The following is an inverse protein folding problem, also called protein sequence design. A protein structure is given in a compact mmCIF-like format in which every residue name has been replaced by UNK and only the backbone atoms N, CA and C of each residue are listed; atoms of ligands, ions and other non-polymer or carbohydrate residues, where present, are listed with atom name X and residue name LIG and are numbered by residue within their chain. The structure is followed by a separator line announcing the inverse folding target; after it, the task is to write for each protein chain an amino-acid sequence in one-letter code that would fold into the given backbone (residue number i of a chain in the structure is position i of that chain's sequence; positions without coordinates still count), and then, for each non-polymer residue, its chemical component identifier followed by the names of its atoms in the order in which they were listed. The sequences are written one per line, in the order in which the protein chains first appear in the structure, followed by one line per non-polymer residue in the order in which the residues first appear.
data_IF_262041395743
#
_entry.id   IF_262041395743
#
_cell.length_a   1.000
_cell.length_b   1.000
_cell.length_c   1.000
_cell.angle_alpha   90.00
_cell.angle_beta   90.00
_cell.angle_gamma   90.00
#
_symmetry.space_group_name_H-M   'P 1'
#
loop_
_entity.id
_entity.type
_entity.pdbx_description
1 polymer ?
#
# COMPACT_ATOMS: atom_id res chain seq x y z
N UNK A 1 -25.99 -20.32 18.61
CA UNK A 1 -24.73 -19.73 18.73
C UNK A 1 -23.73 -20.04 17.50
N UNK A 2 -23.80 -19.65 16.00
CA UNK A 2 -23.29 -19.84 15.22
C UNK A 2 -21.64 -19.91 15.34
N UNK A 3 -20.87 -20.70 15.35
CA UNK A 3 -19.00 -20.69 15.16
C UNK A 3 -18.80 -19.62 14.42
N UNK A 4 -18.30 -18.26 14.37
CA UNK A 4 -17.78 -17.42 13.83
C UNK A 4 -16.35 -17.35 13.15
N UNK A 5 -16.40 -17.89 11.63
CA UNK A 5 -15.19 -18.41 10.94
C UNK A 5 -14.13 -17.49 10.65
N UNK A 6 -12.94 -17.83 11.45
CA UNK A 6 -11.85 -16.85 11.44
C UNK A 6 -11.44 -17.33 10.15
N UNK A 7 -11.22 -15.61 9.37
CA UNK A 7 -10.60 -16.36 7.68
C UNK A 7 -9.12 -16.61 8.11
N UNK A 8 -9.40 -18.47 7.86
CA UNK A 8 -8.08 -19.01 7.84
C UNK A 8 -6.92 -18.60 7.01
N UNK A 9 -5.82 -17.85 7.00
CA UNK A 9 -5.09 -17.27 6.30
C UNK A 9 -4.44 -18.78 5.99
N UNK A 10 -4.49 -18.62 4.62
CA UNK A 10 -3.90 -19.94 3.40
C UNK A 10 -2.40 -20.11 3.74
N UNK A 11 -1.84 -21.60 3.99
CA UNK A 11 -0.22 -21.55 4.37
C UNK A 11 0.22 -21.43 3.14
N UNK A 12 1.16 -20.15 2.79
CA UNK A 12 1.54 -19.59 1.75
C UNK A 12 1.05 -18.96 1.39
N UNK A 13 0.61 -17.69 1.85
CA UNK A 13 0.03 -16.52 1.60
C UNK A 13 1.29 -15.10 1.24
N UNK A 14 1.84 -14.82 0.71
CA UNK A 14 3.08 -14.03 0.70
C UNK A 14 2.58 -12.95 1.78
N UNK A 15 3.00 -12.07 2.83
CA UNK A 15 2.71 -11.44 3.46
C UNK A 15 1.75 -9.87 2.58
N UNK A 16 0.99 -9.30 3.18
CA UNK A 16 0.59 -8.05 2.32
C UNK A 16 1.44 -7.62 2.06
N UNK A 17 1.33 -6.49 0.96
CA UNK A 17 2.57 -5.61 0.05
C UNK A 17 2.15 -4.11 1.18
N UNK A 18 1.00 -3.87 1.33
CA UNK A 18 1.04 -3.09 2.48
C UNK A 18 1.60 -3.07 3.89
N UNK A 19 1.50 -4.37 4.22
CA UNK A 19 2.16 -4.75 5.40
C UNK A 19 3.66 -4.75 5.68
N UNK A 20 4.24 -5.10 4.35
CA UNK A 20 5.61 -4.96 4.24
C UNK A 20 6.18 -3.56 3.61
N UNK A 21 5.36 -2.45 2.97
CA UNK A 21 5.71 -1.31 2.79
C UNK A 21 5.72 -1.04 4.07
N UNK A 22 4.76 -0.95 5.05
CA UNK A 22 4.66 0.04 6.49
C UNK A 22 5.93 -0.85 6.85
N UNK A 23 5.84 -1.60 7.39
CA UNK A 23 7.18 -2.16 8.12
C UNK A 23 8.58 -1.93 7.44
N UNK A 24 8.73 -1.80 6.36
CA UNK A 24 10.12 -1.27 5.74
C UNK A 24 10.45 0.43 6.31
N UNK A 25 9.01 1.10 6.03
CA UNK A 25 9.01 2.59 6.62
C UNK A 25 9.53 2.71 8.00
N UNK A 26 8.84 1.56 8.50
CA UNK A 26 9.06 1.68 10.11
C UNK A 26 10.68 1.65 10.94
N UNK A 27 11.46 1.32 10.04
CA UNK A 27 12.73 0.72 9.87
C UNK A 27 13.28 1.54 9.37
N UNK A 28 13.19 1.85 7.77
CA UNK A 28 13.45 2.62 7.05
C UNK A 28 12.92 3.85 6.45
N UNK A 29 13.09 4.81 7.32
CA UNK A 29 12.14 5.90 7.18
C UNK A 29 12.28 6.48 5.74
N UNK A 30 13.87 7.12 5.56
CA UNK A 30 14.18 7.39 4.28
C UNK A 30 13.39 6.58 3.32
N UNK A 31 12.89 5.66 2.88
CA UNK A 31 12.16 4.89 1.93
C UNK A 31 11.01 5.87 0.93
N UNK A 32 10.46 6.83 2.55
CA UNK A 32 9.17 7.42 1.85
C UNK A 32 9.51 8.39 0.78
N UNK A 33 10.82 9.07 0.67
CA UNK A 33 11.58 10.07 -0.38
C UNK A 33 11.72 9.45 -2.02
N UNK A 34 11.66 8.18 -1.74
CA UNK A 34 10.92 6.82 -3.17
C UNK A 34 9.68 7.49 -3.62
N UNK A 35 8.89 8.01 -2.90
CA UNK A 35 7.57 7.85 -3.24
C UNK A 35 7.08 9.14 -3.98
N UNK A 36 6.74 9.46 -5.09
CA UNK A 36 6.27 11.28 -5.42
C UNK A 36 5.26 12.00 -5.06
N UNK A 37 4.35 10.72 -5.07
CA UNK A 37 3.02 10.91 -4.69
C UNK A 37 1.72 10.02 -3.67
N UNK A 38 2.33 10.17 -2.74
CA UNK A 38 1.94 9.26 -1.26
C UNK A 38 0.26 9.26 -1.60
N UNK A 39 -0.36 10.18 -1.63
CA UNK A 39 -2.18 10.10 -1.76
C UNK A 39 -2.65 9.21 -2.65
N UNK A 40 -1.95 8.83 -3.71
CA UNK A 40 -2.61 8.04 -4.66
C UNK A 40 -2.76 6.82 -4.60
N UNK A 41 -2.40 6.35 -3.60
CA UNK A 41 -2.14 4.91 -2.84
C UNK A 41 -3.91 4.98 -1.84
N UNK A 42 -4.85 6.18 -1.96
CA UNK A 42 -5.71 5.85 -0.73
C UNK A 42 -7.28 5.57 -1.57
N UNK A 43 -6.64 5.43 -3.05
CA UNK A 43 -8.01 4.49 -3.64
C UNK A 43 -8.00 3.22 -3.45
N UNK A 44 -6.65 2.70 -3.01
CA UNK A 44 -6.89 1.43 -3.08
C UNK A 44 -7.80 0.72 -1.88
N UNK A 45 -8.88 0.01 -2.31
CA UNK A 45 -9.79 -0.44 -1.32
C UNK A 45 -9.48 -2.21 -0.60
N UNK A 46 -7.69 -1.72 0.61
CA UNK A 46 -7.22 -2.90 1.01
C UNK A 46 -6.84 -1.82 2.65
N UNK A 47 -7.20 -3.48 3.65
CA UNK A 47 -7.12 -2.54 4.69
C UNK A 47 -5.51 -1.96 5.10
N UNK A 48 -5.36 -1.07 6.12
CA UNK A 48 -4.10 -0.45 6.20
C UNK A 48 -3.54 0.75 5.19
N UNK A 49 -4.45 0.62 4.29
CA UNK A 49 -3.84 1.91 2.96
C UNK A 49 -3.75 3.08 4.02
N UNK A 50 -4.43 4.07 4.81
CA UNK A 50 -5.15 5.15 4.98
C UNK A 50 -3.64 5.07 6.24
N UNK A 51 -3.10 4.03 6.79
CA UNK A 51 -2.01 4.01 7.55
C UNK A 51 -0.30 4.21 6.92
N UNK A 52 -0.52 3.60 5.62
CA UNK A 52 0.39 3.56 4.51
C UNK A 52 0.45 5.12 4.02
N UNK A 53 -0.20 5.58 3.68
CA UNK A 53 -0.68 6.69 3.16
C UNK A 53 -0.11 8.27 4.05
N UNK A 54 -0.79 7.55 5.20
CA UNK A 54 -0.54 9.12 6.58
C UNK A 54 1.00 8.78 6.77
N UNK A 55 1.31 7.54 7.12
CA UNK A 55 2.98 7.30 7.35
C UNK A 55 4.16 8.00 5.98
N UNK A 56 3.70 7.75 4.82
CA UNK A 56 4.54 8.60 4.08
C UNK A 56 4.47 9.57 4.08
N UNK A 57 3.35 10.34 4.11
CA UNK A 57 2.94 12.09 4.60
C UNK A 57 3.75 12.61 5.41
N UNK A 58 3.77 11.82 6.29
CA UNK A 58 4.14 12.56 7.49
C UNK A 58 5.72 12.18 7.30
N UNK A 59 6.62 11.23 7.01
CA UNK A 59 7.89 10.99 6.43
C UNK A 59 8.31 12.07 5.49
N UNK A 60 7.30 12.46 4.33
CA UNK A 60 7.60 13.53 3.49
C UNK A 60 7.54 14.76 4.33
N UNK A 61 6.73 15.19 5.07
CA UNK A 61 6.86 16.42 6.05
C UNK A 61 8.15 16.69 7.08
N UNK A 62 8.38 15.43 7.17
CA UNK A 62 9.95 15.21 8.45
C UNK A 62 10.42 14.06 7.94
N UNK A 63 11.92 14.57 6.89
CA UNK A 63 12.67 13.79 6.56
C UNK A 63 13.46 12.85 7.41
N UNK A 64 13.59 13.86 8.00
CA UNK A 64 14.73 13.39 9.62
C UNK A 64 13.59 12.47 10.74
N UNK A 65 12.66 11.86 10.52
CA UNK A 65 11.75 11.10 11.11
C UNK A 65 12.00 9.91 11.39
N UNK A 66 12.43 9.68 12.74
CA UNK A 66 13.03 8.05 13.27
C UNK A 66 11.96 7.15 13.50
N UNK A 67 12.12 6.00 13.53
CA UNK A 67 11.07 4.84 13.88
C UNK A 67 10.42 5.55 15.68
N UNK A 68 11.27 5.83 16.43
CA UNK A 68 10.46 6.22 17.84
C UNK A 68 9.53 7.66 17.46
N UNK A 69 10.12 8.52 16.56
CA UNK A 69 9.21 9.55 16.04
C UNK A 69 7.81 9.43 15.72
N UNK A 70 7.66 8.39 14.64
CA UNK A 70 6.85 7.61 13.76
C UNK A 70 5.82 6.95 14.99
N UNK A 71 6.55 6.29 15.95
CA UNK A 71 5.68 5.42 17.01
C UNK A 71 5.09 6.50 17.93
N UNK A 72 5.52 7.94 18.20
CA UNK A 72 5.06 8.51 19.00
C UNK A 72 3.63 9.59 18.65
N UNK A 73 3.64 10.13 17.04
CA UNK A 73 3.07 10.19 16.32
C UNK A 73 1.56 9.44 16.41
N UNK A 74 1.73 7.78 16.08
CA UNK A 74 0.59 6.83 16.72
C UNK A 74 -0.18 6.59 17.98
N UNK A 75 1.04 7.39 18.93
CA UNK A 75 0.10 7.71 20.31
C UNK A 75 -0.75 8.21 20.63
N UNK A 76 -1.91 7.36 21.38
CA UNK A 76 -3.29 7.20 21.63
C UNK A 76 -4.37 7.30 20.72
N UNK A 77 -3.61 6.39 19.07
CA UNK A 77 -4.65 6.47 18.08
C UNK A 77 -4.84 4.73 18.07
N UNK A 78 -6.07 4.29 17.96
CA UNK A 78 -6.06 2.74 17.49
C UNK A 78 -4.74 1.94 16.94
N UNK A 79 -3.96 2.51 15.72
CA UNK A 79 -3.51 1.62 15.18
C UNK A 79 -1.66 1.34 15.82
N UNK A 80 -1.95 2.28 16.92
CA UNK A 80 -0.53 2.39 17.86
C UNK A 80 0.30 0.88 18.03
N UNK A 81 -0.67 0.48 18.87
CA UNK A 81 -0.24 -1.21 18.83
C UNK A 81 0.41 -2.41 18.05
N UNK A 82 -0.70 -1.85 16.98
CA UNK A 82 -0.18 -2.69 15.34
C UNK A 82 1.09 -1.95 14.79
N UNK A 83 1.11 -0.44 14.68
CA UNK A 83 2.95 -0.14 14.29
C UNK A 83 3.64 -0.60 15.27
N UNK A 84 3.61 -0.69 16.43
CA UNK A 84 4.70 -0.99 17.79
C UNK A 84 5.03 -2.52 17.36
N UNK A 85 3.96 -3.42 17.01
CA UNK A 85 4.91 -4.66 16.95
C UNK A 85 5.25 -4.81 15.31
N UNK A 86 5.06 -3.92 14.43
CA UNK A 86 5.39 -4.05 13.19
C UNK A 86 6.91 -3.63 13.22
N UNK A 87 7.08 -2.39 13.87
CA UNK A 87 8.31 -1.72 13.77
C UNK A 87 9.45 -2.87 14.65
N UNK A 88 9.23 -3.65 15.28
CA UNK A 88 10.00 -4.96 15.94
C UNK A 88 10.17 -5.97 14.74
N UNK A 89 9.57 -5.81 13.95
CA UNK A 89 10.01 -7.12 12.46
C UNK A 89 10.87 -7.00 11.93
N UNK A 90 11.68 -7.85 11.85
CA UNK A 90 12.48 -7.48 10.81
C UNK A 90 12.09 -8.45 9.29
N UNK A 91 12.80 -7.71 8.64
CA UNK A 91 12.49 -8.02 7.09
C UNK A 91 13.64 -8.54 6.76
N UNK A 92 13.29 -10.21 6.38
CA UNK A 92 14.42 -10.96 5.85
C UNK A 92 15.40 -10.43 4.36
N UNK A 93 15.57 -9.06 4.47
CA UNK A 93 16.04 -8.83 3.23
C UNK A 93 17.21 -8.32 3.70
N UNK A 94 18.66 -8.14 3.02
CA UNK A 94 19.43 -7.54 3.19
C UNK A 94 19.50 -5.85 3.19
N UNK A 95 20.22 -5.03 3.65
CA UNK A 95 20.50 -3.56 3.69
C UNK A 95 20.49 -2.95 2.30
N UNK A 96 21.25 -3.56 1.54
CA UNK A 96 21.40 -3.11 0.33
C UNK A 96 20.16 -3.51 -1.08
N UNK A 97 19.01 -4.54 -0.76
CA UNK A 97 18.21 -5.29 -0.87
C UNK A 97 16.40 -4.11 -0.54
N UNK A 98 16.95 -3.65 0.45
CA UNK A 98 15.49 -2.93 1.29
C UNK A 98 14.55 -1.64 0.50
N UNK A 99 15.55 -1.53 -0.44
CA UNK A 99 14.74 -0.61 -1.40
C UNK A 99 14.39 -1.10 -2.50
N UNK A 100 15.17 -2.32 -3.16
CA UNK A 100 14.35 -2.75 -4.05
C UNK A 100 13.29 -3.99 -3.25
N UNK A 101 12.95 -4.34 -2.25
CA UNK A 101 11.55 -5.03 -1.65
C UNK A 101 10.88 -3.70 -1.40
N UNK A 102 11.15 -2.91 -1.21
CA UNK A 102 10.10 -1.28 -0.41
C UNK A 102 8.87 -1.19 -2.20
N UNK A 103 10.19 -0.98 -3.02
CA UNK A 103 9.73 -0.88 -3.94
C UNK A 103 8.82 -1.65 -4.99
N UNK A 104 9.18 -3.12 -4.80
CA UNK A 104 8.23 -4.14 -5.43
C UNK A 104 7.16 -4.35 -4.51
N UNK A 105 7.02 -4.11 -3.24
CA UNK A 105 5.83 -4.05 -2.53
C UNK A 105 5.05 -2.56 -2.86
N UNK A 106 5.66 -1.42 -3.23
CA UNK A 106 4.48 -0.28 -4.11
C UNK A 106 4.56 -0.79 -5.65
N UNK A 107 4.92 -1.86 -5.85
CA UNK A 107 4.81 -1.94 -7.47
C UNK A 107 3.40 -2.84 -7.68
N UNK A 108 3.61 -3.65 -6.15
CA UNK A 108 2.24 -4.52 -6.19
C UNK A 108 0.97 -4.10 -6.12
N UNK A 109 0.82 -2.74 -5.17
CA UNK A 109 0.19 -2.03 -4.87
C UNK A 109 -0.32 -0.79 -5.69
N UNK A 110 0.30 -0.83 -6.54
CA UNK A 110 0.37 0.14 -8.08
C UNK A 110 -0.50 -1.05 -9.06
N UNK A 111 0.04 -2.11 -9.08
CA UNK A 111 -1.14 -3.50 -10.04
C UNK A 111 -2.15 -3.43 -9.66
N UNK A 112 -2.73 -3.61 -8.14
CA UNK A 112 -3.97 -3.83 -7.78
C UNK A 112 -4.86 -2.32 -8.00
N UNK A 113 -4.12 -1.41 -7.70
CA UNK A 113 -4.84 0.13 -8.23
C UNK A 113 -5.61 0.17 -8.99
N UNK A 114 -4.24 -0.42 -10.41
CA UNK A 114 -4.74 -0.43 -11.54
C UNK A 114 -5.78 -1.37 -12.08
N UNK A 115 -5.64 -2.33 -11.31
CA UNK A 115 -6.98 -3.39 -11.45
C UNK A 115 -7.88 -3.45 -11.12
N UNK A 116 -8.28 -2.50 -9.96
CA UNK A 116 -9.46 -2.21 -9.36
C UNK A 116 -10.20 -1.14 -9.88
N UNK A 117 -9.42 -0.51 -11.15
CA UNK A 117 -9.64 0.90 -11.18
C UNK A 117 -10.54 0.57 -12.78
N UNK A 118 -9.79 -0.62 -13.57
CA UNK A 118 -9.83 -1.47 -14.67
C UNK A 118 -10.94 -2.07 -14.42
N UNK A 119 -11.17 -3.08 -13.27
CA UNK A 119 -12.88 -3.44 -13.05
C UNK A 119 -13.88 -2.23 -12.85
N UNK A 120 -13.84 -1.69 -11.93
CA UNK A 120 -14.74 -0.62 -11.78
C UNK A 120 -15.35 0.14 -13.23
N UNK A 121 -14.17 0.52 -14.56
CA UNK A 121 -14.56 0.78 -15.54
C UNK A 121 -15.65 -0.36 -16.04
N UNK A 122 -15.28 -1.64 -16.00
CA UNK A 122 -15.77 -2.90 -16.70
C UNK A 122 -17.27 -2.80 -16.73
N UNK A 123 -17.26 -2.72 -15.44
CA UNK A 123 -18.93 -2.92 -14.30
C UNK A 123 -19.71 -1.76 -14.72
N UNK A 124 -18.85 -0.34 -14.90
CA UNK A 124 -19.78 1.00 -15.71
C UNK A 124 -20.14 0.81 -17.16
N UNK A 125 -19.34 0.05 -17.55
CA UNK A 125 -19.84 -0.57 -19.06
C UNK A 125 -20.79 -1.00 -19.23
N UNK A 126 -20.71 -2.18 -18.48
CA UNK A 126 -22.00 -3.09 -18.44
C UNK A 126 -23.25 -2.64 -18.16
N UNK A 127 -23.37 -1.70 -16.33
CA UNK A 127 -24.68 -1.35 -16.12
C UNK A 127 -25.08 0.05 -16.63
N UNK A 128 -24.08 0.83 -16.68
CA UNK A 128 -24.72 2.36 -17.50
C UNK A 128 -24.27 2.75 -19.05
N UNK A 129 -22.93 2.08 -19.67
CA UNK A 129 -22.32 2.54 -21.06
C UNK A 129 -20.65 3.41 -19.88
N UNK A 130 -19.90 3.47 -21.03
CA UNK A 130 -19.33 4.07 -20.86
C UNK A 130 -19.08 5.97 -21.37
N UNK A 131 -18.88 6.87 -20.62
CA UNK A 131 -18.35 7.77 -21.15
C UNK A 131 -16.93 8.45 -22.24
N UNK A 132 -16.91 9.31 -22.89
CA UNK A 132 -15.84 9.39 -23.30
C UNK A 132 -14.47 9.48 -22.89
N UNK A 133 -14.57 10.30 -21.40
CA UNK A 133 -13.46 10.69 -20.25
C UNK A 133 -13.17 8.91 -20.01
N UNK A 134 -14.34 7.96 -19.71
CA UNK A 134 -13.77 6.72 -19.05
C UNK A 134 -12.90 6.04 -20.29
N UNK A 135 -13.61 5.71 -21.64
CA UNK A 135 -12.82 5.15 -22.52
C UNK A 135 -11.59 5.74 -23.34
N UNK A 136 -11.02 6.63 -22.77
CA UNK A 136 -10.05 7.35 -22.43
C UNK A 136 -8.99 6.40 -21.59
N UNK A 137 -9.28 6.68 -20.61
CA UNK A 137 -8.77 6.12 -19.32
C UNK A 137 -8.58 4.74 -19.36
N UNK A 138 -10.16 3.94 -19.89
CA UNK A 138 -9.20 2.82 -19.62
C UNK A 138 -8.34 2.53 -21.29
N UNK A 139 -8.32 2.98 -21.83
CA UNK A 139 -7.30 3.25 -23.25
C UNK A 139 -5.64 3.54 -22.39
N UNK A 140 -5.59 3.92 -21.43
CA UNK A 140 -4.85 4.46 -20.72
C UNK A 140 -4.19 3.52 -19.41
N UNK A 141 -4.95 2.66 -19.21
CA UNK A 141 -4.74 1.61 -18.09
C UNK A 141 -4.06 0.91 -18.69
N UNK A 142 -4.95 0.03 -19.96
CA UNK A 142 -4.32 -0.31 -20.74
C UNK A 142 -2.77 -0.65 -21.31
N UNK A 143 -2.70 0.46 -21.47
CA UNK A 143 -1.22 0.74 -21.72
C UNK A 143 -0.16 0.86 -20.42
N UNK A 144 -0.50 1.30 -19.11
CA UNK A 144 0.17 1.41 -18.20
C UNK A 144 0.54 -0.57 -17.65
N UNK A 145 -0.76 -1.27 -17.59
CA UNK A 145 -0.69 -2.69 -17.18
C UNK A 145 0.52 -3.03 -18.16
N UNK A 146 0.33 -3.00 -19.56
CA UNK A 146 1.24 -3.72 -20.62
C UNK A 146 2.78 -3.23 -20.02
N UNK A 147 3.02 -1.97 -19.61
CA UNK A 147 4.33 -1.37 -19.30
C UNK A 147 4.71 -1.78 -17.86
N UNK A 148 3.91 -2.63 -17.06
CA UNK A 148 4.30 -3.34 -15.87
C UNK A 148 4.47 -4.73 -15.75
N UNK A 149 4.68 -4.93 -16.90
CA UNK A 149 4.32 -6.41 -16.83
C UNK A 149 5.82 -6.86 -17.15
#
# INVERSE_FOLDING_TARGET
PAPQRRPQQAPGSRPSAIRIAITLLLNNPQLAQKVAQPGHFLALQEPGVNILVELLELLHANPNLHCGGILEHWRDKPDQRHLARLARQQVETPEDGLEAEFLGALMLLEKQLLEQEFQELNRKEQETGLSTEDKHRLLELLRLKNSLR
#
